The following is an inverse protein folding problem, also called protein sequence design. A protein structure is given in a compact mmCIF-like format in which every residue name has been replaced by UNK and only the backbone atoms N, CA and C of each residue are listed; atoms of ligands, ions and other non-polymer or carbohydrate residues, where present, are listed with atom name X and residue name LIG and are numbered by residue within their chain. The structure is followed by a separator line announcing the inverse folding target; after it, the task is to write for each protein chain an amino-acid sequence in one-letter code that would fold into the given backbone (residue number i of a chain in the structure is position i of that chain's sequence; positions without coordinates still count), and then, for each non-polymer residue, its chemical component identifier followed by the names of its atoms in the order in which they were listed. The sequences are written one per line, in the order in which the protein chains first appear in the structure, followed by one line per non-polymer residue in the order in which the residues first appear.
data_IF_508485887570
#
_entry.id   IF_508485887570
#
_cell.length_a   1.000
_cell.length_b   1.000
_cell.length_c   1.000
_cell.angle_alpha   90.00
_cell.angle_beta   90.00
_cell.angle_gamma   90.00
#
_symmetry.space_group_name_H-M   'P 1'
#
loop_
_entity.id
_entity.type
_entity.pdbx_description
1 polymer ?
#
# COMPACT_ATOMS: atom_id res chain seq x y z
N UNK A 1 -35.45 5.44 -25.05
CA UNK A 1 -34.84 5.21 -25.27
C UNK A 1 -33.13 5.93 -24.86
N UNK A 2 -32.32 5.36 -23.92
CA UNK A 2 -31.11 5.74 -23.27
C UNK A 2 -30.25 5.41 -24.45
N UNK A 3 -29.42 6.25 -24.35
CA UNK A 3 -28.79 6.23 -25.39
C UNK A 3 -27.53 7.34 -25.28
N UNK A 4 -26.49 6.41 -25.13
CA UNK A 4 -24.99 6.97 -24.84
C UNK A 4 -23.94 6.13 -23.34
N UNK A 5 -22.98 5.61 -23.78
CA UNK A 5 -22.05 5.58 -22.53
C UNK A 5 -22.28 6.35 -21.43
N UNK A 6 -22.52 5.88 -20.12
CA UNK A 6 -23.03 6.54 -18.87
C UNK A 6 -21.08 6.52 -18.11
N UNK A 7 -21.47 7.75 -17.79
CA UNK A 7 -19.84 8.03 -16.47
C UNK A 7 -19.11 6.90 -16.05
N UNK A 8 -20.18 5.75 -15.78
CA UNK A 8 -20.02 4.62 -15.14
C UNK A 8 -19.52 3.57 -16.18
N UNK A 9 -19.23 3.57 -16.66
CA UNK A 9 -19.11 2.62 -18.43
C UNK A 9 -17.60 2.99 -19.00
N UNK A 10 -17.51 1.91 -19.54
CA UNK A 10 -16.11 1.95 -20.14
C UNK A 10 -16.00 3.32 -21.41
N UNK A 11 -15.13 4.26 -21.14
CA UNK A 11 -13.83 3.89 -21.14
C UNK A 11 -12.97 4.23 -19.40
N UNK A 12 -14.09 5.23 -18.85
CA UNK A 12 -13.91 5.45 -17.50
C UNK A 12 -13.42 4.82 -16.46
N UNK A 13 -12.27 5.13 -15.82
CA UNK A 13 -11.98 4.18 -14.30
C UNK A 13 -12.17 5.29 -13.27
N UNK A 14 -12.90 4.79 -12.56
CA UNK A 14 -12.99 5.14 -10.62
C UNK A 14 -12.65 5.13 -9.65
N UNK A 15 -11.72 5.80 -9.26
CA UNK A 15 -10.42 5.47 -8.27
C UNK A 15 -11.32 4.58 -7.11
N UNK A 16 -12.53 4.53 -6.82
CA UNK A 16 -13.29 3.59 -5.65
C UNK A 16 -13.50 1.87 -6.55
N UNK A 17 -13.60 1.57 -7.44
CA UNK A 17 -13.54 0.61 -8.28
C UNK A 17 -12.44 -0.33 -8.28
N UNK A 18 -10.71 0.78 -8.64
CA UNK A 18 -9.98 0.53 -8.93
C UNK A 18 -9.12 -0.17 -6.88
N UNK A 19 -9.35 0.60 -6.13
CA UNK A 19 -9.09 0.50 -4.72
C UNK A 19 -9.81 -1.26 -4.06
N UNK A 20 -11.34 -1.51 -4.38
CA UNK A 20 -12.20 -2.94 -3.99
C UNK A 20 -11.22 -3.85 -5.08
N UNK A 21 -10.96 -3.47 -6.80
CA UNK A 21 -10.56 -4.91 -7.28
C UNK A 21 -8.99 -4.85 -6.33
N UNK A 22 -7.88 -3.86 -6.34
CA UNK A 22 -6.70 -4.16 -5.36
C UNK A 22 -7.01 -5.46 -4.40
N UNK A 23 -7.93 -4.58 -3.27
CA UNK A 23 -8.05 -4.83 -2.22
C UNK A 23 -8.67 -6.82 -1.93
N UNK A 24 -9.99 -6.98 -3.04
CA UNK A 24 -10.37 -8.12 -2.84
C UNK A 24 -9.29 -9.08 -3.76
N UNK A 25 -8.45 -8.89 -4.87
CA UNK A 25 -7.42 -9.66 -5.20
C UNK A 25 -6.35 -10.14 -4.28
N UNK A 26 -5.88 -8.93 -3.54
CA UNK A 26 -5.15 -9.41 -2.28
C UNK A 26 -5.20 -10.39 -1.13
N UNK A 27 -7.14 -10.11 -0.76
CA UNK A 27 -7.53 -11.06 0.61
C UNK A 27 -7.56 -12.30 -0.16
N UNK A 28 -7.95 -12.47 -1.50
CA UNK A 28 -7.84 -14.08 -1.85
C UNK A 28 -6.35 -14.30 -2.47
N UNK A 29 -5.26 -13.85 -2.20
CA UNK A 29 -3.55 -14.15 -2.88
C UNK A 29 -3.73 -13.86 -4.13
N UNK A 30 -3.71 -13.07 -4.82
CA UNK A 30 -3.82 -12.88 -6.41
C UNK A 30 -2.91 -11.56 -6.15
N UNK A 31 -1.65 -11.36 -6.04
CA UNK A 31 -0.81 -10.28 -5.01
C UNK A 31 -0.28 -9.60 -6.64
N UNK A 32 -0.12 -10.73 -7.65
CA UNK A 32 1.07 -10.24 -8.91
C UNK A 32 -0.23 -9.06 -9.63
N UNK A 33 -1.50 -9.40 -9.61
CA UNK A 33 -2.74 -9.27 -10.51
C UNK A 33 -2.95 -7.80 -9.49
N UNK A 34 -3.33 -8.04 -8.40
CA UNK A 34 -3.60 -6.69 -7.71
C UNK A 34 -2.38 -5.89 -7.33
N UNK A 35 -0.86 -5.70 -7.76
CA UNK A 35 -0.07 -5.03 -7.76
C UNK A 35 0.24 -4.01 -9.26
N UNK A 36 -0.06 -5.02 -10.50
CA UNK A 36 -0.26 -4.70 -11.30
C UNK A 36 -1.17 -3.92 -12.23
N UNK A 37 -2.39 -4.21 -11.01
CA UNK A 37 -4.09 -3.16 -11.19
C UNK A 37 -3.28 -1.70 -10.78
N UNK A 38 -2.70 -2.25 -9.49
CA UNK A 38 -2.54 -0.48 -8.76
C UNK A 38 -1.65 0.25 -9.25
N UNK A 39 -0.54 -0.73 -10.04
CA UNK A 39 0.46 0.44 -11.05
C UNK A 39 -0.12 0.83 -12.04
N UNK A 40 -0.35 0.28 -12.84
CA UNK A 40 -1.29 1.34 -13.82
C UNK A 40 -2.48 1.99 -13.40
N UNK A 41 -2.91 1.95 -12.42
CA UNK A 41 -3.81 2.79 -11.55
C UNK A 41 -2.90 4.28 -11.53
N UNK A 42 -1.59 4.00 -10.23
CA UNK A 42 -0.94 4.85 -9.65
C UNK A 42 -0.20 5.49 -10.77
N UNK A 43 0.65 5.17 -11.97
CA UNK A 43 1.14 5.87 -13.27
C UNK A 43 0.00 6.60 -13.79
N UNK A 44 -1.10 6.00 -14.25
CA UNK A 44 -1.62 7.39 -14.84
C UNK A 44 -2.17 8.34 -14.13
N UNK A 45 -2.30 8.63 -12.70
CA UNK A 45 -3.07 9.49 -11.86
C UNK A 45 -1.32 10.48 -11.99
N UNK A 46 -0.56 10.24 -11.61
CA UNK A 46 1.03 10.43 -11.28
C UNK A 46 1.34 11.37 -12.90
N UNK A 47 1.30 10.90 -14.10
CA UNK A 47 1.14 11.73 -15.21
C UNK A 47 0.51 12.23 -15.43
N UNK A 48 -0.63 12.75 -14.83
CA UNK A 48 -2.01 13.63 -15.73
C UNK A 48 -1.24 14.48 -14.17
N UNK A 49 -1.33 14.10 -13.11
CA UNK A 49 -0.99 15.20 -12.31
C UNK A 49 0.14 15.89 -12.48
N UNK A 50 1.53 15.36 -13.11
CA UNK A 50 2.85 16.11 -13.35
C UNK A 50 2.23 16.73 -14.59
N UNK A 51 1.04 16.45 -15.38
CA UNK A 51 0.98 17.45 -16.52
C UNK A 51 -0.10 18.45 -16.26
N UNK A 52 -0.85 18.33 -15.38
CA UNK A 52 -2.40 19.33 -15.02
C UNK A 52 -2.18 19.31 -13.60
N UNK A 53 -1.18 19.70 -13.13
CA UNK A 53 -1.12 20.17 -11.83
C UNK A 53 -1.98 19.48 -10.95
N UNK A 54 -2.60 18.54 -11.10
CA UNK A 54 -4.15 18.31 -10.02
C UNK A 54 -4.55 16.67 -10.34
N UNK A 55 -5.08 16.51 -9.81
CA UNK A 55 -5.78 14.97 -9.87
C UNK A 55 -7.69 15.12 -10.20
N UNK A 56 -7.90 14.08 -10.87
CA UNK A 56 -9.30 14.38 -10.84
C UNK A 56 -10.10 13.16 -10.87
N UNK A 57 -11.33 13.77 -10.61
CA UNK A 57 -12.80 12.53 -10.83
C UNK A 57 -12.35 11.17 -10.99
N UNK A 58 -12.26 11.07 -12.49
CA UNK A 58 -11.92 10.11 -12.98
C UNK A 58 -11.17 10.32 -14.24
N UNK A 59 -10.55 9.01 -15.17
CA UNK A 59 -9.51 8.92 -15.88
C UNK A 59 -10.42 8.33 -17.15
N UNK A 60 -10.13 8.16 -18.32
CA UNK A 60 -10.20 7.57 -19.49
C UNK A 60 -8.99 6.39 -19.12
N UNK A 61 -9.09 5.12 -18.80
CA UNK A 61 -8.24 4.05 -18.52
C UNK A 61 -7.61 3.56 -20.02
N UNK A 62 -8.07 3.41 -21.02
CA UNK A 62 -7.75 3.29 -22.29
C UNK A 62 -6.48 3.98 -22.94
N UNK A 63 -7.46 4.99 -22.86
CA UNK A 63 -6.04 5.94 -23.61
C UNK A 63 -5.50 6.75 -22.53
N UNK A 64 -5.33 6.53 -21.35
CA UNK A 64 -4.47 7.10 -20.09
C UNK A 64 -4.54 8.49 -20.12
N UNK A 65 -5.95 9.13 -20.86
CA UNK A 65 -5.96 10.70 -20.76
C UNK A 65 -7.32 11.29 -19.87
N UNK A 66 -7.91 12.44 -19.91
CA UNK A 66 -8.77 12.89 -19.60
C UNK A 66 -10.34 13.09 -20.62
N UNK A 67 -9.94 12.33 -21.50
CA UNK A 67 -11.04 12.15 -22.32
C UNK A 67 -12.28 11.16 -22.34
N UNK A 68 -12.84 11.40 -20.43
CA UNK A 68 -13.81 10.76 -20.44
C UNK A 68 -15.22 11.33 -20.91
N UNK A 69 -16.15 9.77 -20.59
CA UNK A 69 -17.59 10.15 -20.63
C UNK A 69 -18.36 11.01 -19.45
N UNK A 70 -19.26 11.72 -19.14
CA UNK A 70 -19.76 12.25 -18.57
C UNK A 70 -20.67 13.16 -18.69
N UNK A 71 -21.50 13.49 -17.55
CA UNK A 71 -22.88 13.49 -17.53
C UNK A 71 -22.85 15.33 -17.08
N UNK A 72 -21.66 15.03 -16.42
CA UNK A 72 -21.46 16.90 -16.30
C UNK A 72 -19.45 16.93 -16.20
N UNK A 73 -19.12 18.25 -16.29
CA UNK A 73 -17.72 18.34 -16.46
C UNK A 73 -16.86 17.36 -15.52
N UNK A 74 -15.72 16.98 -15.90
CA UNK A 74 -14.59 16.12 -14.76
C UNK A 74 -14.27 16.71 -13.63
N UNK A 75 -14.71 16.77 -12.74
CA UNK A 75 -14.09 17.11 -11.53
C UNK A 75 -13.08 17.23 -10.99
N UNK A 76 -12.41 18.13 -10.38
CA UNK A 76 -10.62 18.54 -9.82
C UNK A 76 -10.36 17.86 -8.34
N UNK A 77 -9.54 17.59 -8.30
CA UNK A 77 -9.17 17.66 -6.54
C UNK A 77 -10.11 16.34 -5.70
N UNK A 78 -10.79 15.46 -6.88
CA UNK A 78 -11.61 14.83 -5.91
C UNK A 78 -11.03 13.71 -4.62
N UNK A 79 -11.57 13.92 -3.77
CA UNK A 79 -11.27 13.08 -2.07
C UNK A 79 -11.26 12.02 -2.60
N UNK A 80 -11.79 10.62 -3.15
CA UNK A 80 -11.54 9.38 -3.25
C UNK A 80 -10.60 9.34 -4.11
N UNK A 81 -9.77 10.43 -4.89
CA UNK A 81 -8.82 10.36 -6.04
C UNK A 81 -7.79 10.68 -5.46
N UNK A 82 -7.51 11.31 -4.72
CA UNK A 82 -6.64 11.04 -3.72
C UNK A 82 -6.44 10.32 -2.66
N UNK A 83 -7.27 10.35 -2.02
CA UNK A 83 -7.69 9.14 -0.89
C UNK A 83 -7.09 7.13 -1.90
N UNK A 84 -7.58 6.95 -2.74
CA UNK A 84 -7.13 5.74 -3.31
C UNK A 84 -5.35 6.01 -3.75
N UNK A 85 -5.13 7.00 -4.66
CA UNK A 85 -3.81 7.34 -4.91
C UNK A 85 -3.24 6.92 -3.65
N UNK A 86 -3.26 8.13 -2.94
CA UNK A 86 -2.26 7.69 -1.72
C UNK A 86 -2.62 6.43 -0.32
N UNK A 87 -3.68 5.77 -0.62
CA UNK A 87 -3.67 4.35 0.14
C UNK A 87 -2.90 3.66 -0.85
N UNK A 88 -3.54 3.30 -2.15
CA UNK A 88 -1.84 2.50 -3.11
C UNK A 88 -0.91 2.90 -3.03
N UNK A 89 -0.44 4.08 -3.03
CA UNK A 89 1.34 4.46 -2.82
C UNK A 89 1.73 3.72 -1.69
N UNK A 90 1.20 4.18 -0.44
CA UNK A 90 1.28 3.48 0.49
C UNK A 90 1.64 1.62 0.71
N UNK A 91 0.23 1.24 0.29
CA UNK A 91 0.22 -0.07 0.12
C UNK A 91 1.01 -0.71 -0.67
N UNK A 92 1.13 -0.04 -2.12
CA UNK A 92 1.57 -1.43 -2.81
C UNK A 92 3.11 -0.80 -2.71
N UNK A 93 3.96 0.40 -2.43
CA UNK A 93 5.00 0.53 -2.69
C UNK A 93 5.79 -0.06 -1.72
N UNK A 94 4.96 0.76 -0.33
CA UNK A 94 5.70 0.86 0.92
C UNK A 94 5.48 -0.46 1.92
N UNK A 95 4.15 -0.96 1.65
CA UNK A 95 3.80 -2.15 2.07
C UNK A 95 2.65 -1.55 3.16
N UNK A 96 2.59 -0.27 3.21
CA UNK A 96 2.09 0.84 4.79
C UNK A 96 0.43 0.33 4.25
N UNK A 97 -0.28 -0.08 5.39
CA UNK A 97 -1.65 0.23 5.59
C UNK A 97 -1.64 0.81 7.15
N UNK A 98 -2.94 1.46 7.06
CA UNK A 98 -3.82 1.62 8.27
C UNK A 98 -5.00 1.01 8.88
N UNK A 99 -4.89 -0.39 9.93
CA UNK A 99 -6.09 -0.93 10.13
C UNK A 99 -6.81 0.23 11.08
N UNK A 100 -7.81 1.47 10.40
CA UNK A 100 -8.42 2.18 11.13
C UNK A 100 -9.73 1.50 12.15
N UNK A 101 -10.25 0.64 12.16
CA UNK A 101 -10.94 0.00 12.90
C UNK A 101 -10.21 -0.35 14.39
N UNK A 102 -8.84 -0.92 14.29
CA UNK A 102 -8.24 -1.38 15.35
C UNK A 102 -6.77 -0.15 15.78
N UNK A 103 -6.99 0.88 15.18
CA UNK A 103 -6.13 1.87 15.23
C UNK A 103 -5.23 1.67 15.10
N UNK A 104 -4.23 0.76 14.06
CA UNK A 104 -3.01 0.44 13.65
C UNK A 104 -2.19 0.71 12.74
N UNK A 105 -1.11 0.45 12.87
CA UNK A 105 0.13 0.73 11.21
C UNK A 105 0.14 -1.06 11.46
N UNK A 106 -0.32 -0.88 10.07
CA UNK A 106 0.09 -2.54 9.14
C UNK A 106 0.89 -2.31 8.39
N UNK A 107 2.56 -3.07 8.29
CA UNK A 107 3.18 -3.03 7.27
C UNK A 107 3.31 -4.61 6.92
N UNK A 108 2.77 -4.66 5.51
CA UNK A 108 3.00 -5.69 4.80
C UNK A 108 4.19 -5.62 3.72
N UNK A 109 5.78 -5.45 3.86
CA UNK A 109 5.99 -5.77 2.95
C UNK A 109 6.02 -6.53 1.43
N UNK A 110 5.35 -6.06 0.73
CA UNK A 110 5.42 -6.93 -0.94
C UNK A 110 6.44 -7.15 -1.63
N UNK A 111 6.68 -7.95 -1.62
CA UNK A 111 7.88 -8.42 -2.83
C UNK A 111 7.44 -7.93 -4.16
N UNK A 112 8.08 -6.79 -4.96
CA UNK A 112 7.84 -6.39 -6.15
C UNK A 112 9.16 -6.69 -7.05
N UNK A 113 8.67 -7.11 -7.84
CA UNK A 113 10.49 -7.46 -8.77
C UNK A 113 10.68 -5.90 -9.48
N UNK A 114 9.78 -5.09 -9.38
CA UNK A 114 10.25 -4.30 -10.21
C UNK A 114 11.40 -3.01 -9.76
N UNK A 115 10.55 -3.22 -8.18
CA UNK A 115 11.24 -2.54 -6.86
C UNK A 115 12.21 -2.67 -6.32
N UNK A 116 12.35 -4.04 -6.66
CA UNK A 116 13.62 -4.99 -5.84
C UNK A 116 15.11 -4.49 -6.26
N UNK A 117 15.50 -4.49 -4.60
CA UNK A 117 16.96 -3.62 -4.41
C UNK A 117 17.02 -1.92 -4.26
N UNK A 118 15.58 -1.41 -3.82
CA UNK A 118 15.21 0.33 -4.26
C UNK A 118 15.11 0.24 -2.66
N UNK A 119 15.70 1.29 -2.33
CA UNK A 119 15.36 1.92 -0.79
C UNK A 119 14.31 2.80 -0.93
N UNK A 120 12.65 2.36 -0.38
CA UNK A 120 11.47 3.79 0.04
C UNK A 120 11.73 4.30 1.02
N UNK A 121 11.82 5.78 1.51
CA UNK A 121 11.24 6.00 2.65
C UNK A 121 10.08 7.03 2.10
N UNK A 122 8.87 6.76 3.03
CA UNK A 122 8.13 8.04 3.33
C UNK A 122 7.52 8.69 4.64
N UNK A 123 7.14 9.57 4.65
CA UNK A 123 6.48 10.54 5.99
C UNK A 123 5.20 10.63 5.58
N UNK A 124 4.21 10.39 6.77
CA UNK A 124 2.67 10.26 6.46
C UNK A 124 2.65 11.22 8.13
N UNK A 125 1.84 12.17 7.53
CA UNK A 125 1.61 13.46 8.53
C UNK A 125 -0.03 12.87 9.02
N UNK A 126 -0.22 12.68 9.93
CA UNK A 126 -2.05 12.70 10.27
C UNK A 126 -2.82 14.23 10.42
N UNK A 127 -3.91 14.07 10.09
CA UNK A 127 -4.60 15.42 10.40
C UNK A 127 -4.40 15.57 11.55
N UNK A 128 -4.60 14.82 12.67
CA UNK A 128 -4.24 15.26 14.21
C UNK A 128 -2.69 16.16 14.47
N UNK A 129 -1.72 15.94 13.55
CA UNK A 129 -0.28 16.72 13.74
C UNK A 129 0.36 15.06 14.13
N UNK A 130 -0.20 13.82 14.00
CA UNK A 130 0.69 12.51 14.27
C UNK A 130 2.07 12.63 13.12
N UNK A 131 3.30 11.78 13.75
CA UNK A 131 3.58 11.94 12.13
C UNK A 131 4.36 10.75 11.78
N UNK A 132 4.35 9.47 10.80
CA UNK A 132 4.70 8.82 10.88
C UNK A 132 5.75 8.14 9.63
N UNK A 133 7.27 8.38 9.93
CA UNK A 133 8.17 8.07 9.05
C UNK A 133 8.22 6.63 8.69
N UNK A 134 8.37 6.00 7.48
CA UNK A 134 8.66 4.33 7.38
C UNK A 134 9.96 4.33 6.46
N UNK A 135 11.28 3.67 6.16
CA UNK A 135 11.99 3.47 5.58
C UNK A 135 11.67 2.02 5.60
N UNK A 136 11.86 1.14 4.11
CA UNK A 136 12.12 -0.12 3.53
C UNK A 136 13.01 -0.34 2.99
N UNK A 137 13.56 -1.30 2.96
CA UNK A 137 14.46 -1.79 1.83
C UNK A 137 13.89 -2.84 1.10
N UNK A 138 13.46 -2.33 -0.49
CA UNK A 138 13.04 -4.08 -1.24
C UNK A 138 14.31 -4.47 -1.53
N UNK A 139 13.81 -6.14 -0.88
CA UNK A 139 15.03 -7.30 -1.41
C UNK A 139 14.67 -7.79 -2.47
N UNK A 140 15.01 -8.24 -3.40
CA UNK A 140 14.46 -9.63 -4.16
C UNK A 140 14.45 -10.69 -3.38
N UNK A 141 14.77 -10.70 -2.22
CA UNK A 141 14.45 -12.30 -1.31
C UNK A 141 14.01 -11.16 -0.41
N UNK A 142 12.90 -11.64 0.43
CA UNK A 142 12.53 -11.56 1.54
C UNK A 142 13.36 -11.32 2.92
N UNK A 143 14.03 -12.76 2.98
CA UNK A 143 15.12 -13.35 3.46
C UNK A 143 16.30 -12.18 4.01
N UNK A 144 16.37 -10.64 3.80
CA UNK A 144 17.08 -9.93 4.28
C UNK A 144 16.17 -8.49 4.29
N UNK A 145 15.01 -8.73 4.39
CA UNK A 145 14.13 -7.82 4.71
C UNK A 145 14.73 -6.77 6.14
N UNK A 146 14.51 -5.24 6.19
CA UNK A 146 15.03 -4.02 7.27
C UNK A 146 13.96 -3.46 6.52
N UNK A 147 12.94 -3.07 7.81
CA UNK A 147 12.03 -2.31 7.92
C UNK A 147 12.58 -1.47 9.23
N UNK A 148 12.72 0.16 8.54
CA UNK A 148 12.62 0.97 10.26
C UNK A 148 11.51 1.63 9.80
N UNK A 149 11.02 2.14 11.24
CA UNK A 149 9.83 2.65 11.11
C UNK A 149 10.05 3.93 12.26
N UNK A 150 9.99 5.58 12.44
CA UNK A 150 9.77 5.97 13.24
C UNK A 150 8.64 6.81 13.46
N UNK A 151 7.75 7.07 14.53
CA UNK A 151 6.54 7.40 14.49
C UNK A 151 6.09 8.31 15.94
N UNK A 152 5.84 9.61 15.75
CA UNK A 152 5.49 10.58 16.62
C UNK A 152 4.31 9.80 17.63
N UNK A 153 4.45 10.08 19.08
CA UNK A 153 3.18 9.04 19.73
C UNK A 153 1.83 10.07 19.58
N UNK A 154 0.76 9.59 19.93
CA UNK A 154 0.55 8.17 19.95
C UNK A 154 0.38 7.19 19.10
N UNK A 155 0.86 5.84 19.27
CA UNK A 155 0.35 5.11 18.07
C UNK A 155 1.07 3.98 18.91
N UNK A 156 -0.13 2.96 19.76
CA UNK A 156 0.45 1.95 20.60
C UNK A 156 0.45 0.67 19.93
N UNK A 157 0.39 0.48 18.67
CA UNK A 157 0.32 -0.74 18.11
C UNK A 157 0.87 -0.80 16.37
N UNK A 158 2.20 -1.66 16.01
CA UNK A 158 2.45 -1.59 14.88
C UNK A 158 2.13 -3.45 14.30
N UNK A 159 1.34 -3.68 13.43
CA UNK A 159 1.77 -4.67 12.99
C UNK A 159 2.31 -5.15 11.87
N UNK A 160 3.04 -5.87 11.65
CA UNK A 160 3.70 -6.36 10.40
C UNK A 160 3.29 -7.67 9.88
N UNK A 161 2.89 -8.00 8.81
CA UNK A 161 2.41 -8.69 7.99
C UNK A 161 3.91 -9.45 6.65
N UNK A 162 4.41 -10.33 7.34
CA UNK A 162 5.47 -10.94 6.65
C UNK A 162 4.94 -12.18 5.60
N UNK A 163 4.37 -12.10 4.47
CA UNK A 163 4.00 -13.05 3.38
C UNK A 163 4.97 -14.49 3.56
N UNK A 164 4.18 -15.22 4.11
CA UNK A 164 4.71 -16.88 3.98
C UNK A 164 4.75 -17.52 2.53
N UNK A 165 6.00 -16.90 1.61
CA UNK A 165 5.99 -17.73 0.26
C UNK A 165 7.00 -18.85 0.68
N UNK A 166 7.51 -18.64 2.17
CA UNK A 166 8.49 -20.80 1.94
C UNK A 166 7.41 -20.82 3.79
N UNK A 167 6.58 -21.80 3.47
CA UNK A 167 6.19 -22.03 4.71
C UNK A 167 6.44 -23.62 5.32
N UNK A 168 7.57 -23.80 4.93
CA UNK A 168 8.36 -24.53 5.57
C UNK A 168 9.70 -24.28 6.51
N UNK A 169 10.06 -23.08 5.92
CA UNK A 169 11.34 -22.30 7.06
C UNK A 169 10.47 -21.58 7.91
N UNK A 170 11.59 -21.53 9.19
CA UNK A 170 11.51 -21.14 10.17
C UNK A 170 12.08 -19.24 9.98
N UNK A 171 10.78 -18.58 10.06
CA UNK A 171 11.38 -17.03 10.78
C UNK A 171 11.45 -16.65 11.86
N UNK A 172 13.12 -16.13 12.17
CA UNK A 172 13.55 -15.19 12.78
C UNK A 172 12.74 -13.78 12.53
N UNK A 173 12.24 -13.21 13.38
CA UNK A 173 11.92 -11.83 13.67
C UNK A 173 13.11 -11.23 15.19
N UNK A 174 13.53 -10.15 14.67
CA UNK A 174 14.32 -8.93 15.90
C UNK A 174 13.68 -7.77 15.46
N UNK A 175 13.29 -7.13 16.56
CA UNK A 175 13.82 -5.64 17.07
C UNK A 175 14.52 -4.97 17.85
N UNK A 176 14.91 -4.12 17.51
CA UNK A 176 16.07 -3.16 18.12
C UNK A 176 17.79 -4.51 18.44
N UNK A 177 17.89 -5.44 16.80
CA UNK A 177 18.59 -6.25 17.14
C UNK A 177 18.23 -7.79 18.22
N UNK A 178 17.00 -7.57 19.29
CA UNK A 178 16.57 -8.39 20.15
C UNK A 178 15.78 -9.40 19.33
N UNK A 179 15.50 -10.88 20.01
CA UNK A 179 14.58 -11.52 19.19
C UNK A 179 13.17 -11.26 19.53
N UNK A 180 12.25 -11.30 19.05
CA UNK A 180 10.33 -10.97 19.37
C UNK A 180 10.03 -12.10 19.02
N UNK A 181 9.04 -12.24 20.06
CA UNK A 181 7.78 -13.07 20.13
C UNK A 181 6.74 -12.88 18.74
N UNK A 182 6.45 -14.13 17.50
CA UNK A 182 5.71 -13.61 16.63
C UNK A 182 4.95 -15.20 16.50
N UNK A 183 3.45 -14.87 16.49
CA UNK A 183 2.73 -16.14 15.88
C UNK A 183 2.30 -16.61 14.59
N UNK A 184 2.89 -18.10 14.08
CA UNK A 184 2.42 -18.01 12.67
C UNK A 184 0.62 -17.89 13.08
N UNK A 185 -0.15 -17.64 11.52
CA UNK A 185 -1.60 -17.96 11.99
C UNK A 185 -1.78 -18.75 10.62
N UNK A 186 -2.87 -19.53 10.57
CA UNK A 186 -3.14 -20.30 9.45
C UNK A 186 -4.11 -18.79 8.05
N UNK A 187 -2.99 -18.42 7.72
CA UNK A 187 -2.89 -17.23 6.75
C UNK A 187 -1.99 -17.14 5.67
N UNK A 188 -2.41 -16.48 4.32
CA UNK A 188 -1.07 -16.58 3.84
C UNK A 188 0.19 -15.89 4.19
N UNK A 189 -0.04 -15.35 5.69
CA UNK A 189 1.06 -14.21 6.40
C UNK A 189 1.14 -14.82 7.63
N UNK A 190 2.73 -14.52 8.13
CA UNK A 190 2.80 -14.84 9.38
C UNK A 190 2.53 -13.33 10.16
N UNK A 191 2.27 -13.22 10.95
CA UNK A 191 1.84 -12.07 11.57
C UNK A 191 3.23 -11.63 13.00
N UNK A 192 3.24 -10.37 13.04
CA UNK A 192 4.10 -10.16 14.03
C UNK A 192 3.47 -8.79 14.44
N UNK A 193 3.41 -8.40 15.88
CA UNK A 193 2.37 -7.38 16.26
C UNK A 193 3.51 -7.43 17.57
N UNK A 194 4.21 -5.96 17.08
CA UNK A 194 5.14 -4.95 18.00
C UNK A 194 3.93 -3.08 18.27
N UNK A 195 4.35 -3.65 20.18
CA UNK A 195 3.80 -2.59 20.84
C UNK A 195 4.84 -1.47 20.57
N UNK A 196 4.49 -0.45 19.67
CA UNK A 196 5.21 1.15 19.52
C UNK A 196 6.15 2.06 20.61
N UNK A 197 5.42 1.66 21.86
CA UNK A 197 5.26 2.47 22.92
C UNK A 197 6.76 2.90 23.59
N UNK A 198 7.96 1.50 22.82
CA UNK A 198 8.98 1.81 23.65
C UNK A 198 10.34 2.19 22.31
N UNK A 199 9.61 1.40 21.18
CA UNK A 199 10.54 1.54 19.83
C UNK A 199 10.42 2.99 18.85
N UNK A 200 11.69 3.35 19.12
CA UNK A 200 11.97 4.87 18.18
C UNK A 200 12.69 4.15 16.60
N UNK A 201 12.91 2.70 16.47
CA UNK A 201 13.07 2.29 15.11
C UNK A 201 12.88 0.78 15.41
N UNK A 202 12.47 0.56 14.10
CA UNK A 202 12.32 -1.55 14.14
C UNK A 202 13.35 -1.83 13.11
N UNK A 203 14.04 -3.09 13.44
CA UNK A 203 14.56 -3.87 12.45
C UNK A 203 13.94 -4.91 12.11
N UNK A 204 13.14 -5.08 10.82
CA UNK A 204 12.27 -6.91 11.07
C UNK A 204 13.34 -7.61 9.78
N UNK A 205 14.72 -8.28 10.78
CA UNK A 205 15.09 -9.34 9.32
C UNK A 205 14.73 -10.62 9.96
N UNK A 206 13.40 -10.95 8.75
CA UNK A 206 13.36 -12.25 8.64
C UNK A 206 14.51 -13.46 7.85
N UNK A 207 14.35 -14.00 8.76
CA UNK A 207 15.67 -15.25 8.25
C UNK A 207 15.28 -16.79 7.63
N UNK A 208 14.33 -16.96 6.81
CA UNK A 208 13.93 -18.28 6.21
C UNK A 208 15.48 -19.29 6.50
N UNK A 209 15.11 -20.47 6.85
CA UNK A 209 16.20 -21.30 6.95
C UNK A 209 16.65 -22.37 5.47
#
# INVERSE_FOLDING_TARGET
EFVGPFQWDYPNGWAPLHWVAVCGLKNYGHFEEAARIALKWLTLCADLLARTGRMWEKYNVVERNLEVTTDYPNQRGFGWTNGVYSALLGKVIIGLDLDVARRRAVVEPLFCPTLAGREFSARFRGYLGDEVAISTSSAPDLRRQGLSLRASPPFPLLEVRLCDHFPGDSVRVTVNGAPHPHRRERRPYHTVVVELEDVAEVELRARWA
#
